data_IF_177415120672
#
_entry.id   IF_177415120672
#
_cell.length_a   1.000
_cell.length_b   1.000
_cell.length_c   1.000
_cell.angle_alpha   90.00
_cell.angle_beta   90.00
_cell.angle_gamma   90.00
#
_symmetry.space_group_name_H-M   'P 1'
#
loop_
_entity.id
_entity.type
_entity.pdbx_description
1 polymer ?
#
# COMPACT_ATOMS: atom_id res chain seq x y z
N UNK A 1 -2.11 -13.82 -6.44
CA UNK A 1 -3.06 -12.78 -6.21
C UNK A 1 -2.81 -11.73 -7.17
N UNK A 2 -3.97 -11.47 -7.65
CA UNK A 2 -4.16 -10.33 -8.22
C UNK A 2 -5.02 -9.40 -7.08
N UNK A 3 -4.33 -8.32 -6.86
CA UNK A 3 -4.75 -7.08 -5.66
C UNK A 3 -5.64 -6.75 -6.93
N UNK A 4 -7.29 -6.60 -7.07
CA UNK A 4 -7.79 -5.82 -7.81
C UNK A 4 -7.83 -4.33 -7.17
N UNK A 5 -6.89 -3.38 -7.30
CA UNK A 5 -7.06 -2.01 -7.32
C UNK A 5 -8.32 -1.46 -7.54
N UNK A 6 -9.24 -1.18 -6.29
CA UNK A 6 -10.48 -0.74 -6.95
C UNK A 6 -10.33 0.59 -8.22
N UNK A 7 -11.50 0.69 -8.61
CA UNK A 7 -11.21 1.21 -9.62
C UNK A 7 -10.82 2.83 -10.00
N UNK A 8 -10.36 3.40 -8.75
CA UNK A 8 -9.87 4.94 -8.76
C UNK A 8 -8.53 4.59 -7.81
N UNK A 9 -7.62 3.77 -7.79
CA UNK A 9 -6.53 3.43 -7.05
C UNK A 9 -5.02 3.25 -8.64
N UNK A 10 -4.52 4.36 -8.70
CA UNK A 10 -3.68 4.36 -9.96
C UNK A 10 -2.37 3.70 -9.10
N UNK A 11 -2.13 2.88 -9.84
CA UNK A 11 -0.63 2.01 -9.48
C UNK A 11 0.45 2.57 -9.73
N UNK A 12 1.59 2.76 -9.63
CA UNK A 12 3.00 3.57 -10.39
C UNK A 12 3.24 2.24 -10.91
N UNK A 13 3.55 3.17 -12.78
CA UNK A 13 3.93 2.05 -13.35
C UNK A 13 5.57 1.72 -12.89
N UNK A 14 5.94 0.85 -13.46
CA UNK A 14 7.38 0.27 -13.12
C UNK A 14 8.05 0.89 -13.99
N UNK A 15 9.08 1.14 -13.95
CA UNK A 15 10.52 1.53 -14.87
C UNK A 15 11.14 0.68 -15.29
N UNK A 16 11.50 0.66 -16.62
CA UNK A 16 12.25 -0.33 -17.26
C UNK A 16 13.27 -0.90 -16.83
N UNK A 17 14.29 0.41 -16.51
CA UNK A 17 15.70 0.04 -15.77
C UNK A 17 15.42 -0.05 -14.55
N UNK A 18 15.98 -1.12 -13.63
CA UNK A 18 15.29 -1.87 -12.35
C UNK A 18 16.75 -1.47 -11.43
N UNK A 19 17.95 -0.72 -11.74
CA UNK A 19 19.06 -0.30 -10.86
C UNK A 19 19.16 1.21 -10.98
N UNK A 20 18.60 2.06 -11.41
CA UNK A 20 18.46 3.43 -11.58
C UNK A 20 17.81 4.19 -10.40
N UNK A 21 18.09 5.25 -10.24
CA UNK A 21 17.18 5.82 -8.95
C UNK A 21 15.42 5.84 -9.44
N UNK A 22 14.88 5.87 -9.95
CA UNK A 22 13.77 5.78 -10.70
C UNK A 22 13.05 4.53 -10.51
N UNK A 23 13.94 3.14 -10.20
CA UNK A 23 13.80 2.13 -9.37
C UNK A 23 13.47 1.88 -8.12
N UNK A 24 14.22 2.78 -7.24
CA UNK A 24 14.11 3.13 -5.61
C UNK A 24 12.88 3.81 -5.45
N UNK A 25 12.47 5.18 -6.15
CA UNK A 25 11.43 6.23 -6.40
C UNK A 25 10.22 5.11 -6.63
N UNK A 26 10.27 4.18 -7.43
CA UNK A 26 9.21 3.23 -7.73
C UNK A 26 8.49 2.55 -6.38
N UNK A 27 9.62 1.89 -6.35
CA UNK A 27 9.32 0.76 -5.18
C UNK A 27 9.27 1.92 -3.62
N UNK A 28 9.36 2.92 -3.11
CA UNK A 28 9.10 4.10 -2.39
C UNK A 28 7.75 4.27 -2.77
N UNK A 29 7.35 4.85 -4.36
CA UNK A 29 5.81 4.87 -4.09
C UNK A 29 4.87 3.91 -4.14
N UNK A 30 5.33 2.84 -4.37
CA UNK A 30 4.54 1.60 -3.75
C UNK A 30 4.33 1.55 -2.42
N UNK A 31 5.17 1.32 -1.90
CA UNK A 31 4.55 1.33 -0.48
C UNK A 31 4.02 2.31 0.21
N UNK A 32 4.50 3.42 -0.17
CA UNK A 32 3.14 4.78 0.18
C UNK A 32 2.13 4.76 -0.12
N UNK A 33 1.98 4.33 -1.35
CA UNK A 33 0.41 3.63 -1.84
C UNK A 33 0.14 2.54 -0.87
N UNK A 34 0.85 1.55 -0.53
CA UNK A 34 0.21 0.04 0.14
C UNK A 34 -0.17 0.75 2.00
N UNK A 35 0.52 1.40 2.36
CA UNK A 35 0.83 2.17 3.72
C UNK A 35 -0.88 2.84 3.75
N UNK A 36 -1.11 3.90 2.30
CA UNK A 36 -2.42 4.85 2.46
C UNK A 36 -3.71 4.04 1.79
N UNK A 37 -3.43 2.82 1.47
CA UNK A 37 -4.56 1.56 1.29
C UNK A 37 -4.93 1.11 2.69
N UNK A 38 -3.77 0.63 3.19
CA UNK A 38 -4.27 -0.23 4.55
C UNK A 38 -4.76 0.73 5.67
N UNK A 39 -4.48 2.51 5.57
CA UNK A 39 -4.26 3.46 6.60
C UNK A 39 -6.15 3.57 6.13
N UNK A 40 -6.24 3.55 4.76
CA UNK A 40 -8.01 4.03 5.04
C UNK A 40 -8.67 2.92 4.60
N UNK A 41 -8.39 1.74 4.73
CA UNK A 41 -9.18 0.57 5.11
C UNK A 41 -9.38 0.15 6.36
N UNK A 42 -8.18 0.19 7.24
CA UNK A 42 -8.33 0.37 8.51
C UNK A 42 -9.32 1.67 9.35
N UNK A 43 -9.15 2.58 8.55
CA UNK A 43 -10.52 3.65 9.29
C UNK A 43 -11.69 3.16 8.84
N UNK A 44 -11.58 2.55 7.50
CA UNK A 44 -13.19 2.10 7.44
C UNK A 44 -13.56 1.37 8.15
N UNK A 45 -12.65 0.24 8.36
CA UNK A 45 -13.73 -0.76 8.84
C UNK A 45 -13.52 -1.13 10.40
N UNK A 46 -12.74 0.56 11.19
CA UNK A 46 -13.08 0.84 12.57
C UNK A 46 -13.93 1.81 12.43
N UNK A 47 -15.00 2.31 11.43
CA UNK A 47 -16.25 2.94 11.66
C UNK A 47 -17.00 2.17 11.33
N UNK A 48 -17.07 0.82 10.78
CA UNK A 48 -18.04 -0.60 10.69
C UNK A 48 -18.47 -1.56 11.73
N UNK A 49 -17.26 -1.71 12.82
CA UNK A 49 -17.33 -2.70 13.53
C UNK A 49 -17.24 -2.13 14.85
N UNK A 50 -16.85 -0.91 15.20
CA UNK A 50 -16.27 -0.69 16.98
C UNK A 50 -14.69 -1.44 17.19
N UNK A 51 -14.63 -2.22 16.78
CA UNK A 51 -13.37 -2.99 16.98
C UNK A 51 -12.26 -3.01 16.46
N UNK A 52 -11.52 -2.48 16.97
CA UNK A 52 -10.28 -1.79 16.76
C UNK A 52 -9.18 -2.38 15.75
N UNK A 53 -8.76 -1.21 14.97
CA UNK A 53 -8.07 -1.19 13.46
C UNK A 53 -7.33 -2.24 13.38
N UNK A 54 -7.32 -3.26 12.58
CA UNK A 54 -6.80 -4.45 11.63
C UNK A 54 -5.43 -3.87 11.65
N UNK A 55 -4.36 -5.07 12.03
CA UNK A 55 -3.01 -5.02 12.00
C UNK A 55 -2.40 -4.01 10.73
N UNK A 56 -1.65 -2.70 11.34
CA UNK A 56 -1.21 -1.88 9.93
C UNK A 56 -0.07 -2.70 9.24
N UNK A 57 0.45 -2.39 7.93
CA UNK A 57 1.50 -2.67 7.09
C UNK A 57 2.61 -2.99 7.40
N UNK A 58 3.00 -1.84 8.66
CA UNK A 58 4.39 -1.91 9.12
C UNK A 58 4.24 -3.17 10.21
N UNK A 59 3.35 -3.59 10.56
CA UNK A 59 3.45 -4.94 11.17
C UNK A 59 4.08 -6.28 10.24
N UNK A 60 4.59 -5.73 8.75
CA UNK A 60 4.91 -6.85 7.96
C UNK A 60 6.09 -6.82 7.51
N UNK A 61 6.96 -5.42 8.15
CA UNK A 61 8.26 -5.68 8.20
C UNK A 61 9.04 -6.44 9.26
N UNK A 62 9.23 -7.55 8.84
CA UNK A 62 9.69 -8.23 9.37
C UNK A 62 11.32 -7.61 9.54
N UNK A 63 11.98 -7.66 10.90
CA UNK A 63 13.23 -7.27 11.54
C UNK A 63 13.95 -8.76 10.71
#
# INVERSE_FOLDING_TARGET
>A
MIISAGKDIAVPGQPIDREGGSYRLWKQSLWSLAEEIDKKTNDALGLLDGKGRCKTAGSLRKH
#
